data_IF_153020560637
#
_entry.id   IF_153020560637
#
_cell.length_a   1.000
_cell.length_b   1.000
_cell.length_c   1.000
_cell.angle_alpha   90.00
_cell.angle_beta   90.00
_cell.angle_gamma   90.00
#
_symmetry.space_group_name_H-M   'P 1'
#
loop_
_entity.id
_entity.type
_entity.pdbx_description
1 polymer ?
#
# COMPACT_ATOMS: atom_id res chain seq x y z
N UNK A 1 -10.34 -26.04 -58.68
CA UNK A 1 -10.42 -24.83 -57.29
C UNK A 1 -10.14 -23.19 -57.98
N UNK A 2 -11.05 -21.95 -57.47
CA UNK A 2 -9.96 -20.94 -57.89
C UNK A 2 -9.27 -20.30 -57.01
N UNK A 3 -8.22 -19.80 -57.56
CA UNK A 3 -6.88 -19.03 -56.68
C UNK A 3 -7.73 -18.45 -55.80
N UNK A 4 -8.85 -17.53 -55.35
CA UNK A 4 -9.43 -17.16 -54.45
C UNK A 4 -9.45 -17.63 -53.23
N UNK A 5 -10.44 -18.68 -54.06
CA UNK A 5 -10.55 -19.85 -52.71
C UNK A 5 -9.54 -20.30 -51.51
N UNK A 6 -8.85 -20.85 -52.76
CA UNK A 6 -7.16 -21.72 -51.60
C UNK A 6 -6.34 -20.03 -50.98
N UNK A 7 -6.49 -18.98 -51.01
CA UNK A 7 -6.22 -17.98 -50.70
C UNK A 7 -6.86 -17.71 -49.48
N UNK A 8 -8.57 -17.30 -49.35
CA UNK A 8 -9.20 -17.32 -48.44
C UNK A 8 -8.98 -18.68 -47.14
N UNK A 9 -9.11 -19.97 -47.81
CA UNK A 9 -9.05 -20.86 -47.01
C UNK A 9 -7.31 -20.45 -46.02
N UNK A 10 -6.52 -20.75 -46.84
CA UNK A 10 -4.78 -20.22 -46.17
C UNK A 10 -4.99 -19.27 -45.10
N UNK A 11 -5.17 -17.97 -45.67
CA UNK A 11 -5.58 -16.72 -44.51
C UNK A 11 -6.33 -17.15 -43.64
N UNK A 12 -7.78 -17.95 -43.64
CA UNK A 12 -8.54 -18.18 -41.85
C UNK A 12 -7.32 -19.25 -41.18
N UNK A 13 -7.01 -20.03 -42.10
CA UNK A 13 -6.05 -21.19 -41.26
C UNK A 13 -5.09 -20.46 -40.39
N UNK A 14 -4.23 -19.58 -40.98
CA UNK A 14 -3.47 -18.31 -40.81
C UNK A 14 -3.88 -17.60 -39.62
N UNK A 15 -4.40 -17.44 -39.53
CA UNK A 15 -5.24 -16.06 -38.81
C UNK A 15 -5.75 -17.01 -37.77
N UNK A 16 -6.39 -18.13 -37.54
CA UNK A 16 -6.73 -18.99 -36.44
C UNK A 16 -5.48 -19.71 -35.69
N UNK A 17 -4.68 -19.97 -36.34
CA UNK A 17 -2.87 -20.45 -35.48
C UNK A 17 -2.30 -19.67 -34.95
N UNK A 18 -2.31 -18.19 -35.52
CA UNK A 18 -1.78 -16.92 -35.24
C UNK A 18 -2.40 -16.44 -33.69
N UNK A 19 -3.81 -16.67 -33.76
CA UNK A 19 -4.33 -16.46 -32.46
C UNK A 19 -4.16 -17.38 -31.45
N UNK A 20 -4.19 -18.61 -31.91
CA UNK A 20 -3.85 -19.44 -30.44
C UNK A 20 -2.20 -19.58 -30.13
N UNK A 21 -1.47 -19.29 -30.86
CA UNK A 21 0.31 -18.66 -30.81
C UNK A 21 0.13 -17.61 -29.81
N UNK A 22 -0.82 -16.53 -30.19
CA UNK A 22 -0.71 -15.39 -29.54
C UNK A 22 -1.14 -15.31 -28.05
N UNK A 23 -2.03 -16.01 -27.71
CA UNK A 23 -3.12 -16.63 -26.57
C UNK A 23 -1.74 -17.19 -25.60
N UNK A 24 -1.38 -18.28 -26.07
CA UNK A 24 -0.36 -19.15 -25.26
C UNK A 24 1.24 -18.26 -24.98
N UNK A 25 1.22 -17.49 -25.92
CA UNK A 25 2.78 -16.77 -25.57
C UNK A 25 1.84 -15.37 -24.41
N UNK A 26 1.09 -14.74 -24.19
CA UNK A 26 0.48 -13.78 -23.46
C UNK A 26 0.43 -14.41 -22.27
N UNK A 27 -0.47 -15.86 -22.45
CA UNK A 27 -0.38 -16.65 -20.89
C UNK A 27 1.14 -16.94 -20.31
N UNK A 28 2.02 -16.95 -20.69
CA UNK A 28 3.63 -17.20 -20.49
C UNK A 28 4.05 -15.92 -19.85
N UNK A 29 3.97 -14.87 -20.58
CA UNK A 29 4.18 -13.78 -20.22
C UNK A 29 3.23 -13.08 -18.87
N UNK A 30 2.09 -13.40 -19.01
CA UNK A 30 1.39 -13.46 -17.92
C UNK A 30 1.85 -14.21 -16.51
N UNK A 31 2.48 -15.30 -16.86
CA UNK A 31 2.98 -16.31 -15.64
C UNK A 31 4.17 -16.05 -15.01
N UNK A 32 5.17 -15.61 -16.14
CA UNK A 32 6.18 -14.76 -15.98
C UNK A 32 6.33 -13.75 -14.94
N UNK A 33 5.08 -12.40 -15.59
CA UNK A 33 5.29 -11.43 -14.05
C UNK A 33 4.18 -11.98 -13.01
N UNK A 34 3.41 -13.13 -12.76
CA UNK A 34 2.97 -13.18 -11.22
C UNK A 34 4.21 -13.79 -10.67
N UNK A 35 5.50 -14.41 -11.35
CA UNK A 35 6.56 -14.61 -10.42
C UNK A 35 7.64 -12.98 -9.94
N UNK A 36 7.05 -12.02 -10.26
CA UNK A 36 7.52 -10.79 -10.16
C UNK A 36 6.69 -10.13 -9.52
N UNK A 37 5.74 -10.46 -9.46
CA UNK A 37 4.39 -10.10 -8.03
C UNK A 37 4.86 -10.64 -6.87
N UNK A 38 4.78 -11.71 -6.79
CA UNK A 38 5.31 -12.89 -5.78
C UNK A 38 6.25 -11.85 -4.99
N UNK A 39 7.41 -11.79 -5.92
CA UNK A 39 8.69 -11.21 -5.07
C UNK A 39 8.45 -9.74 -4.40
N UNK A 40 7.38 -8.86 -5.02
CA UNK A 40 7.72 -8.00 -4.70
C UNK A 40 6.53 -7.90 -3.59
N UNK A 41 5.43 -8.77 -3.36
CA UNK A 41 4.80 -8.94 -2.05
C UNK A 41 5.45 -9.06 -1.18
N UNK A 42 6.53 -10.33 -1.20
CA UNK A 42 7.43 -10.52 -0.24
C UNK A 42 8.20 -9.71 0.35
N UNK A 43 8.72 -8.66 -0.74
CA UNK A 43 9.19 -7.46 0.08
C UNK A 43 8.37 -6.57 0.90
N UNK A 44 7.21 -6.34 0.10
CA UNK A 44 6.38 -5.92 0.99
C UNK A 44 5.83 -6.13 2.51
N UNK A 45 5.96 -7.10 2.29
CA UNK A 45 5.95 -7.80 3.48
C UNK A 45 6.80 -7.35 4.76
N UNK A 46 8.22 -7.63 4.13
CA UNK A 46 9.04 -7.43 5.19
C UNK A 46 9.02 -6.06 5.43
N UNK A 47 9.09 -5.01 5.03
CA UNK A 47 9.28 -3.64 5.32
C UNK A 47 7.54 -3.43 5.89
N UNK A 48 6.80 -4.41 6.07
CA UNK A 48 5.20 -3.97 7.16
C UNK A 48 5.58 -4.31 8.24
N UNK A 49 6.31 -5.73 8.79
CA UNK A 49 6.64 -6.29 9.62
C UNK A 49 7.61 -5.37 11.00
N UNK A 50 8.67 -4.78 9.81
CA UNK A 50 9.49 -4.04 10.59
C UNK A 50 9.09 -2.76 11.09
N UNK A 51 8.01 -1.65 10.49
CA UNK A 51 7.50 -0.73 10.50
C UNK A 51 6.43 -0.76 11.53
N UNK A 52 5.52 -2.38 12.08
CA UNK A 52 5.15 -2.55 13.21
C UNK A 52 5.71 -3.01 14.44
N UNK A 53 7.08 -3.78 14.70
CA UNK A 53 7.87 -3.48 15.29
C UNK A 53 8.42 -2.07 16.14
N UNK A 54 8.82 -1.53 14.87
CA UNK A 54 8.79 0.16 15.63
C UNK A 54 8.02 0.96 16.06
N UNK A 55 6.73 0.50 15.62
CA UNK A 55 5.44 1.41 16.10
C UNK A 55 5.40 0.82 17.52
N UNK A 56 5.07 -0.97 17.91
CA UNK A 56 5.10 -1.11 19.31
C UNK A 56 6.18 -0.87 20.14
N UNK A 57 7.13 -0.36 19.73
CA UNK A 57 8.57 -0.08 20.62
C UNK A 57 8.70 1.46 21.08
N UNK A 58 7.96 2.43 20.05
CA UNK A 58 8.02 4.07 20.37
C UNK A 58 6.47 3.95 21.26
N UNK A 59 5.21 3.03 21.22
CA UNK A 59 4.42 2.91 22.33
C UNK A 59 4.38 2.56 23.26
N UNK A 60 5.34 1.02 23.33
CA UNK A 60 6.05 0.87 24.52
C UNK A 60 6.89 1.95 25.72
N UNK A 61 7.34 2.71 24.84
CA UNK A 61 8.29 3.45 25.59
C UNK A 61 7.40 4.94 25.93
N UNK A 62 6.42 5.47 25.18
CA UNK A 62 5.78 6.18 25.62
C UNK A 62 4.59 5.93 27.16
N UNK A 63 4.16 4.50 26.78
CA UNK A 63 4.14 4.41 28.05
C UNK A 63 4.89 4.02 29.25
N UNK A 64 5.85 3.80 29.25
CA UNK A 64 6.59 3.87 30.35
C UNK A 64 7.20 5.59 30.92
N UNK A 65 7.19 6.16 29.91
CA UNK A 65 7.02 7.79 30.00
C UNK A 65 5.84 8.11 30.82
N UNK A 66 4.72 7.65 30.51
CA UNK A 66 3.65 8.52 31.30
C UNK A 66 3.16 7.54 32.75
N UNK A 67 3.45 6.05 32.70
CA UNK A 67 3.82 5.88 34.13
C UNK A 67 4.68 6.21 35.25
N UNK A 68 5.56 7.18 34.64
CA UNK A 68 6.71 8.30 35.79
C UNK A 68 5.67 9.46 35.64
N UNK A 69 4.86 9.80 35.03
CA UNK A 69 3.93 11.54 34.86
C UNK A 69 2.49 10.95 35.16
N UNK A 70 2.36 10.42 36.81
CA UNK A 70 0.90 10.92 37.18
C UNK A 70 1.43 12.67 36.81
N UNK A 71 0.76 13.47 36.35
CA UNK A 71 0.06 14.84 35.93
C UNK A 71 -1.31 14.51 36.69
N UNK A 72 -0.95 15.68 38.11
CA UNK A 72 -1.74 15.92 38.56
C UNK A 72 -2.96 17.10 37.84
N UNK A 73 -3.86 16.72 37.50
CA UNK A 73 -4.83 17.41 36.78
C UNK A 73 -5.40 18.66 37.50
N UNK A 74 -4.48 19.61 37.05
CA UNK A 74 -5.05 20.86 38.10
C UNK A 74 -5.48 22.21 36.45
N UNK A 75 -6.96 20.88 36.08
CA UNK A 75 -7.41 21.70 35.40
C UNK A 75 -8.28 22.65 36.42
N UNK A 76 -7.67 24.03 35.90
CA UNK A 76 -8.36 25.15 37.04
C UNK A 76 -9.64 25.61 36.61
N UNK A 77 -10.61 25.93 37.90
CA UNK A 77 -11.89 26.58 37.85
C UNK A 77 -11.78 27.68 36.74
N UNK A 78 -12.11 27.61 36.04
CA UNK A 78 -12.39 29.11 35.10
C UNK A 78 -13.13 30.76 35.82
N UNK A 79 -13.50 30.51 37.35
CA UNK A 79 -14.21 31.09 37.50
C UNK A 79 -13.40 32.07 39.47
N UNK A 80 -12.70 32.43 38.94
CA UNK A 80 -11.91 33.63 39.77
C UNK A 80 -11.04 34.31 39.67
N UNK A 81 -11.36 35.85 39.77
CA UNK A 81 -10.60 36.98 40.05
C UNK A 81 -10.06 37.59 38.89
N UNK A 82 -11.29 38.58 37.88
CA UNK A 82 -10.41 39.67 37.04
C UNK A 82 -10.56 40.65 38.35
N UNK A 83 -9.63 41.04 38.63
CA UNK A 83 -9.32 42.03 39.96
C UNK A 83 -7.74 42.92 39.52
N UNK A 84 -7.71 44.18 39.38
CA UNK A 84 -6.64 45.13 39.71
C UNK A 84 -5.70 44.75 38.65
N UNK A 85 -5.67 45.34 37.77
CA UNK A 85 -4.99 46.21 37.09
C UNK A 85 -4.70 47.73 37.54
N UNK A 86 -4.65 48.28 37.96
CA UNK A 86 -3.87 50.13 37.87
C UNK A 86 -3.23 50.03 38.83
N UNK A 87 -1.78 50.38 38.69
CA UNK A 87 -0.94 51.83 38.31
C UNK A 87 -0.38 52.59 37.27
N UNK A 88 -0.22 53.55 37.33
CA UNK A 88 0.43 54.27 36.37
C UNK A 88 0.41 55.49 35.86
N UNK A 89 1.00 56.84 36.42
CA UNK A 89 0.81 58.31 36.48
C UNK A 89 1.11 59.07 35.17
#
# INVERSE_FOLDING_TARGET
>A
MSRASKFTLAATGLGTMGIVWFVHWAQEADRAAMHRGVERDMEKQRVRLERQAEFEMQKALEQEYLKLQTVHSTTGDPNTTSQNTSPGS
#
